data_IF_333594517146
#
_entry.id   IF_333594517146
#
_cell.length_a   1.000
_cell.length_b   1.000
_cell.length_c   1.000
_cell.angle_alpha   90.00
_cell.angle_beta   90.00
_cell.angle_gamma   90.00
#
_symmetry.space_group_name_H-M   'P 1'
#
loop_
_entity.id
_entity.type
_entity.pdbx_description
1 polymer ?
#
# COMPACT_ATOMS: atom_id res chain seq x y z
N UNK A 1 24.60 4.69 4.90
CA UNK A 1 24.62 5.78 5.17
C UNK A 1 26.16 6.08 5.70
N UNK A 2 25.90 6.38 6.73
CA UNK A 2 26.39 7.08 7.69
C UNK A 2 27.98 5.97 7.93
N UNK A 3 28.36 4.83 7.29
CA UNK A 3 29.49 4.80 7.57
C UNK A 3 30.19 5.08 6.33
N UNK A 4 29.80 5.43 4.73
CA UNK A 4 29.95 5.48 3.77
C UNK A 4 30.20 7.43 3.72
N UNK A 5 29.63 8.06 4.97
CA UNK A 5 29.35 9.68 5.05
C UNK A 5 28.35 10.32 4.14
N UNK A 6 27.40 9.24 3.42
CA UNK A 6 26.83 9.85 2.44
C UNK A 6 25.09 10.06 3.46
N UNK A 7 24.47 11.44 2.68
CA UNK A 7 23.27 11.60 2.90
C UNK A 7 22.13 11.23 1.95
N UNK A 8 21.12 11.35 2.28
CA UNK A 8 19.74 10.68 0.58
C UNK A 8 18.75 11.67 1.41
N UNK A 9 18.10 12.25 0.34
CA UNK A 9 16.95 12.81 0.29
C UNK A 9 15.92 11.54 -0.25
N UNK A 10 14.77 11.23 0.80
CA UNK A 10 13.68 10.65 0.80
C UNK A 10 12.15 11.32 0.19
N UNK A 11 11.67 10.99 -1.08
CA UNK A 11 10.54 11.74 -1.64
C UNK A 11 9.90 10.90 -1.80
N UNK A 12 8.02 11.20 -1.55
CA UNK A 12 6.88 9.68 -1.51
C UNK A 12 5.76 10.49 -1.46
N UNK A 13 5.21 10.39 -2.31
CA UNK A 13 3.54 10.78 -2.45
C UNK A 13 3.02 9.46 -1.54
N UNK A 14 2.13 10.04 -0.68
CA UNK A 14 0.65 8.99 0.02
C UNK A 14 -0.33 9.49 0.07
N UNK A 15 -1.35 7.89 0.50
CA UNK A 15 -3.05 8.57 0.48
C UNK A 15 -2.67 8.58 2.26
N UNK A 16 -1.86 8.41 3.17
CA UNK A 16 -1.58 8.27 4.40
C UNK A 16 -0.64 7.37 4.92
N UNK A 17 -0.94 5.88 5.22
CA UNK A 17 -0.55 4.58 5.56
C UNK A 17 1.23 4.65 5.38
N UNK A 18 1.59 4.53 4.15
CA UNK A 18 2.86 4.45 3.74
C UNK A 18 3.22 5.76 3.84
N UNK A 19 2.95 7.49 3.99
CA UNK A 19 4.07 8.26 4.20
C UNK A 19 3.91 7.91 6.02
N UNK A 20 3.14 7.50 7.00
CA UNK A 20 3.23 8.29 8.18
C UNK A 20 4.51 6.62 8.59
N UNK A 21 4.17 5.87 7.96
CA UNK A 21 5.27 4.45 8.34
C UNK A 21 6.70 4.95 7.56
N UNK A 22 6.64 5.54 6.70
CA UNK A 22 8.10 6.22 5.95
C UNK A 22 8.72 7.03 7.31
N UNK A 23 7.87 8.05 7.76
CA UNK A 23 8.18 9.16 8.33
C UNK A 23 8.83 8.42 9.98
N UNK A 24 8.12 7.33 10.69
CA UNK A 24 8.31 6.74 11.78
C UNK A 24 9.56 6.09 11.15
N UNK A 25 10.18 5.35 10.24
CA UNK A 25 11.29 4.70 9.73
C UNK A 25 12.38 5.57 9.55
N UNK A 26 11.84 6.67 9.67
CA UNK A 26 13.35 7.57 8.85
C UNK A 26 13.66 8.65 10.39
N UNK A 27 12.59 9.27 11.26
CA UNK A 27 12.91 9.93 12.15
C UNK A 27 13.97 10.08 12.40
N UNK A 28 14.38 8.76 13.55
CA UNK A 28 15.78 8.72 13.64
C UNK A 28 17.30 8.28 13.10
N UNK A 29 16.86 9.22 11.78
CA UNK A 29 18.17 8.67 10.64
C UNK A 29 18.89 9.72 10.80
N UNK A 30 19.89 10.02 11.28
CA UNK A 30 20.51 11.58 10.87
C UNK A 30 21.19 12.02 9.47
N UNK A 31 21.35 10.76 8.53
CA UNK A 31 21.77 10.94 7.16
C UNK A 31 20.66 11.13 6.10
N UNK A 32 19.41 11.30 6.78
CA UNK A 32 18.32 11.03 5.95
C UNK A 32 17.28 12.41 5.90
N UNK A 33 16.88 13.17 4.88
CA UNK A 33 15.90 13.96 4.91
C UNK A 33 14.48 13.50 4.28
N UNK A 34 13.35 13.53 4.98
CA UNK A 34 12.06 12.85 3.96
C UNK A 34 11.28 13.96 4.18
N UNK A 35 10.34 13.44 2.97
CA UNK A 35 9.83 14.54 1.90
C UNK A 35 8.55 13.90 1.82
N UNK A 36 7.17 14.08 2.71
CA UNK A 36 6.30 13.37 2.08
C UNK A 36 5.24 14.22 1.49
N UNK A 37 4.74 13.95 0.62
CA UNK A 37 3.64 14.77 -0.57
C UNK A 37 2.11 14.04 0.28
N UNK A 38 1.05 14.73 0.34
CA UNK A 38 -0.19 14.49 0.23
C UNK A 38 -1.27 15.15 -0.20
N UNK A 39 -2.82 14.81 -0.88
CA UNK A 39 -3.81 16.40 -0.89
C UNK A 39 -4.12 16.87 0.28
N UNK A 40 -3.94 18.05 -0.08
CA UNK A 40 -4.72 19.33 1.12
C UNK A 40 -5.93 18.66 1.66
N UNK A 41 -6.17 18.41 2.43
CA UNK A 41 -7.87 18.28 2.49
C UNK A 41 -8.20 17.06 2.64
N UNK A 42 -7.54 16.06 1.82
CA UNK A 42 -8.60 14.49 1.19
C UNK A 42 -7.49 13.73 1.73
N UNK A 43 -7.25 13.64 3.04
CA UNK A 43 -6.45 12.47 3.74
C UNK A 43 -7.28 12.75 5.31
N UNK A 44 -7.52 11.25 5.67
CA UNK A 44 -8.33 11.40 6.55
C UNK A 44 -7.61 11.91 7.95
N UNK A 45 -8.44 12.20 8.71
CA UNK A 45 -7.62 13.37 10.18
C UNK A 45 -6.71 12.39 10.79
N UNK A 46 -6.70 11.08 11.26
CA UNK A 46 -6.12 10.56 11.79
C UNK A 46 -4.84 10.00 11.05
N UNK A 47 -4.86 9.87 9.63
CA UNK A 47 -3.85 9.63 8.45
C UNK A 47 -3.10 10.99 8.63
N UNK A 48 -3.35 11.80 8.74
CA UNK A 48 -2.95 13.40 8.40
C UNK A 48 -2.17 13.69 10.02
N UNK A 49 -2.78 13.27 11.00
CA UNK A 49 -2.34 13.56 12.03
C UNK A 49 -1.11 12.38 12.39
N UNK A 50 -0.93 11.28 12.11
CA UNK A 50 -0.08 10.39 12.34
C UNK A 50 1.40 10.54 11.62
N UNK A 51 1.45 11.47 10.74
CA UNK A 51 2.10 12.18 9.59
C UNK A 51 2.86 13.48 10.18
N UNK A 52 1.93 14.63 10.37
CA UNK A 52 1.72 15.93 10.83
C UNK A 52 2.45 16.35 11.98
N UNK A 53 2.02 15.01 13.22
CA UNK A 53 2.38 15.24 14.79
C UNK A 53 3.75 14.64 14.98
N UNK A 54 4.43 13.38 13.92
CA UNK A 54 5.85 13.40 14.40
C UNK A 54 6.76 14.54 13.52
N UNK A 55 7.36 15.16 15.49
CA UNK A 55 8.26 16.09 14.78
C UNK A 55 10.04 15.90 14.55
N UNK A 56 10.40 16.13 13.86
CA UNK A 56 12.44 16.41 13.64
C UNK A 56 12.69 16.93 12.63
N UNK A 57 13.66 17.09 12.50
CA UNK A 57 14.46 18.53 11.56
C UNK A 57 14.69 17.82 10.39
N UNK A 58 14.63 16.78 10.11
CA UNK A 58 14.65 15.77 8.82
C UNK A 58 13.20 15.28 8.76
N UNK A 59 11.87 15.88 9.08
CA UNK A 59 11.09 15.19 8.30
C UNK A 59 10.43 16.34 7.83
N UNK A 60 9.66 16.13 6.78
CA UNK A 60 8.99 17.75 6.26
C UNK A 60 7.38 16.94 5.13
N UNK A 61 6.27 17.42 5.88
CA UNK A 61 5.39 17.19 5.61
C UNK A 61 4.91 18.16 4.12
N UNK A 62 4.06 17.84 3.10
CA UNK A 62 3.65 18.88 2.37
C UNK A 62 2.35 18.60 1.63
N UNK A 63 1.52 19.63 2.12
CA UNK A 63 -0.15 19.44 1.60
C UNK A 63 0.15 20.21 0.56
N UNK A 64 -0.35 18.83 -0.32
CA UNK A 64 -0.20 19.92 -2.11
C UNK A 64 -2.13 20.35 -2.40
N UNK A 65 -2.31 21.61 -2.87
CA UNK A 65 -3.66 22.08 -3.18
C UNK A 65 -3.69 21.17 -4.35
N UNK A 66 -4.20 20.02 -4.41
CA UNK A 66 -4.50 18.84 -5.27
C UNK A 66 -4.76 17.49 -5.18
N UNK A 67 -5.13 16.99 -5.64
CA UNK A 67 -5.03 15.12 -5.44
C UNK A 67 -3.72 14.59 -5.78
N UNK A 68 -4.39 12.88 -5.46
CA UNK A 68 -3.16 12.12 -5.18
C UNK A 68 -2.27 11.80 -6.20
N UNK A 69 -3.01 12.01 -7.64
CA UNK A 69 -1.96 11.64 -8.75
C UNK A 69 -0.90 13.11 -9.35
N UNK A 70 -1.36 13.95 -8.92
CA UNK A 70 -1.01 15.41 -8.56
C UNK A 70 0.61 15.21 -7.79
N UNK A 71 0.56 14.66 -6.52
CA UNK A 71 1.64 14.37 -5.82
C UNK A 71 2.42 13.19 -6.13
N UNK A 72 2.04 12.16 -6.47
CA UNK A 72 2.50 11.14 -7.75
C UNK A 72 3.20 11.69 -8.59
N UNK A 73 3.07 12.55 -9.65
CA UNK A 73 3.28 12.99 -11.09
C UNK A 73 4.50 13.83 -10.61
N UNK A 74 4.27 14.77 -9.54
CA UNK A 74 5.35 15.44 -8.71
C UNK A 74 6.51 15.19 -8.30
N UNK A 75 6.25 13.95 -8.12
CA UNK A 75 7.62 12.75 -7.35
C UNK A 75 8.23 12.66 -8.72
N UNK A 76 7.24 11.99 -9.35
CA UNK A 76 7.86 10.94 -10.83
C UNK A 76 8.95 12.07 -11.50
N UNK A 77 8.02 13.31 -11.75
CA UNK A 77 8.66 14.27 -12.53
C UNK A 77 10.14 15.02 -11.77
N UNK A 78 10.13 14.82 -10.47
CA UNK A 78 11.48 15.18 -9.68
C UNK A 78 12.42 14.47 -9.99
N UNK A 79 12.23 12.91 -9.90
CA UNK A 79 13.15 12.02 -9.85
C UNK A 79 13.62 11.79 -11.79
N UNK A 80 12.71 12.65 -13.12
CA UNK A 80 13.09 13.02 -13.78
C UNK A 80 14.25 13.73 -14.54
N UNK A 81 14.34 14.49 -13.51
CA UNK A 81 14.67 15.92 -13.31
C UNK A 81 15.81 16.16 -12.95
N UNK A 82 17.04 15.89 -14.21
CA UNK A 82 18.48 15.80 -14.08
C UNK A 82 19.09 17.44 -13.31
N UNK A 83 18.05 18.21 -13.45
CA UNK A 83 18.99 19.75 -13.17
C UNK A 83 18.87 19.24 -11.21
N UNK A 84 17.14 19.18 -10.85
CA UNK A 84 17.05 19.12 -9.77
C UNK A 84 17.83 18.06 -8.82
N UNK A 85 18.27 17.04 -9.26
CA UNK A 85 19.18 16.04 -9.12
C UNK A 85 20.57 16.57 -8.88
N UNK A 86 20.70 17.45 -9.40
CA UNK A 86 22.36 17.71 -9.11
C UNK A 86 22.96 18.21 -7.56
N UNK A 87 23.47 17.31 -7.20
CA UNK A 87 23.98 16.89 -5.63
C UNK A 87 23.11 16.64 -5.28
N UNK A 88 22.07 15.98 -5.55
CA UNK A 88 20.77 15.23 -4.37
C UNK A 88 21.02 13.93 -4.70
N UNK A 89 20.95 13.46 -3.38
CA UNK A 89 20.97 11.55 -4.06
C UNK A 89 18.95 11.50 -3.83
N UNK A 90 18.20 11.50 -4.17
CA UNK A 90 16.72 11.01 -3.93
C UNK A 90 16.57 9.75 -3.93
N UNK A 91 15.94 8.87 -2.94
CA UNK A 91 15.06 7.96 -2.81
C UNK A 91 13.79 8.08 -2.97
N UNK A 92 12.88 7.50 -3.37
CA UNK A 92 11.32 7.08 -3.41
C UNK A 92 11.10 5.97 -2.02
N UNK A 93 10.05 6.41 -1.52
CA UNK A 93 9.28 5.76 -0.53
C UNK A 93 8.26 4.75 -1.43
N UNK A 94 8.10 3.99 -2.18
CA UNK A 94 6.98 3.50 -2.83
C UNK A 94 6.61 2.14 -2.76
N UNK A 95 5.62 1.68 -2.87
CA UNK A 95 4.74 0.33 -2.47
C UNK A 95 5.22 -0.75 -3.77
N UNK A 96 6.12 -0.29 -4.70
CA UNK A 96 7.09 -1.34 -5.67
C UNK A 96 8.18 -2.07 -5.06
N UNK A 97 8.50 -1.15 -3.80
CA UNK A 97 9.95 -1.39 -3.12
C UNK A 97 10.01 -2.84 -3.19
N UNK A 98 11.12 -3.94 -3.42
CA UNK A 98 11.21 -5.20 -2.58
C UNK A 98 11.49 -5.46 -1.53
N UNK A 99 12.11 -4.02 -0.82
CA UNK A 99 12.33 -4.55 0.18
C UNK A 99 10.76 -4.47 1.49
N UNK A 100 10.26 -3.71 0.82
CA UNK A 100 8.63 -3.68 1.44
C UNK A 100 8.03 -5.30 1.48
N UNK A 101 8.16 -6.08 0.29
CA UNK A 101 7.23 -7.24 -0.27
C UNK A 101 7.93 -8.21 0.64
N UNK A 102 9.39 -8.18 0.78
CA UNK A 102 10.38 -9.26 1.73
C UNK A 102 10.00 -8.98 2.61
N UNK A 103 9.68 -7.85 3.70
CA UNK A 103 9.42 -8.08 5.09
C UNK A 103 7.85 -8.90 5.32
N UNK A 104 6.50 -8.60 4.40
CA UNK A 104 5.46 -8.82 4.31
C UNK A 104 5.56 -10.27 4.33
N UNK A 105 6.93 -11.08 3.24
CA UNK A 105 6.57 -12.79 3.61
C UNK A 105 6.39 -13.00 5.01
N UNK A 106 7.20 -11.99 6.08
CA UNK A 106 7.23 -12.55 7.93
C UNK A 106 5.87 -13.07 8.33
N UNK A 107 4.41 -12.12 7.57
CA UNK A 107 2.99 -12.05 7.62
C UNK A 107 2.85 -13.75 7.52
N UNK A 108 2.82 -13.97 6.70
CA UNK A 108 2.44 -15.30 5.62
C UNK A 108 2.94 -16.62 7.00
N UNK A 109 4.03 -16.66 7.25
CA UNK A 109 4.78 -17.88 7.79
C UNK A 109 4.29 -17.13 9.46
N UNK A 110 4.14 -16.11 10.12
CA UNK A 110 4.35 -15.81 11.68
C UNK A 110 2.98 -16.74 11.92
N UNK A 111 1.48 -15.79 10.77
CA UNK A 111 0.15 -16.66 10.75
C UNK A 111 0.01 -18.05 10.63
N UNK A 112 1.23 -18.67 9.73
CA UNK A 112 1.09 -20.31 9.27
C UNK A 112 1.91 -21.15 10.12
N UNK A 113 2.47 -20.78 11.21
CA UNK A 113 3.38 -21.34 12.15
C UNK A 113 2.62 -21.28 13.29
N UNK A 114 1.36 -20.21 13.54
CA UNK A 114 0.53 -20.19 14.63
C UNK A 114 -0.83 -21.30 14.56
N UNK A 115 -0.68 -21.73 13.31
CA UNK A 115 -2.15 -22.25 13.24
C UNK A 115 -1.46 -23.88 12.80
N UNK A 116 -0.42 -24.32 13.35
CA UNK A 116 0.28 -25.33 13.11
C UNK A 116 1.31 -25.89 11.75
N UNK A 117 1.49 -24.62 10.99
CA UNK A 117 2.78 -24.64 9.75
C UNK A 117 3.91 -25.30 10.30
N UNK A 118 4.70 -25.89 9.74
CA UNK A 118 4.62 -26.46 8.44
C UNK A 118 3.74 -27.39 7.72
N UNK A 119 3.46 -27.92 9.13
CA UNK A 119 2.80 -29.62 9.04
C UNK A 119 1.37 -29.60 8.80
N UNK A 120 0.71 -28.32 8.85
CA UNK A 120 -0.45 -28.15 8.11
C UNK A 120 -0.58 -26.63 7.43
N UNK A 121 -1.44 -26.89 6.41
CA UNK A 121 -1.55 -25.86 4.95
C UNK A 121 -3.42 -25.04 5.57
N UNK A 122 -2.29 -23.58 5.25
CA UNK A 122 -3.16 -22.55 5.61
C UNK A 122 -3.61 -21.46 4.14
N UNK A 123 -4.92 -20.93 3.98
CA UNK A 123 -5.46 -20.23 3.30
C UNK A 123 -4.87 -18.85 3.33
N UNK A 124 -5.19 -18.17 2.82
CA UNK A 124 -5.02 -16.53 3.32
C UNK A 124 -5.87 -15.72 2.13
N UNK A 125 -6.93 -14.63 2.86
CA UNK A 125 -7.52 -13.63 2.04
C UNK A 125 -7.14 -12.35 2.21
N UNK A 126 -6.40 -11.30 0.99
CA UNK A 126 -5.73 -10.41 1.75
C UNK A 126 -6.33 -9.28 0.82
N UNK A 127 -6.88 -8.45 1.34
CA UNK A 127 -7.08 -6.91 0.89
C UNK A 127 -6.04 -6.76 -0.01
N UNK A 128 -6.53 -6.34 -0.94
CA UNK A 128 -5.28 -6.02 -2.47
C UNK A 128 -5.76 -5.02 -3.26
N UNK A 129 -4.76 -3.85 -3.19
CA UNK A 129 -4.61 -2.79 -4.50
C UNK A 129 -3.45 -3.10 -5.34
N UNK A 130 -2.28 -3.05 -4.55
CA UNK A 130 -1.13 -2.98 -5.14
C UNK A 130 -0.51 -4.24 -5.46
N UNK A 131 -1.00 -5.45 -4.57
CA UNK A 131 -0.70 -6.64 -5.08
C UNK A 131 0.74 -6.99 -4.46
N UNK A 132 1.23 -6.37 -3.55
CA UNK A 132 2.26 -6.52 -2.72
C UNK A 132 2.32 -7.54 -1.56
N UNK A 133 1.26 -7.12 -0.98
CA UNK A 133 1.18 -8.09 0.15
C UNK A 133 0.65 -9.35 -0.40
N UNK A 134 -0.22 -9.75 -1.27
CA UNK A 134 -0.45 -10.80 -1.65
C UNK A 134 0.57 -11.67 -2.32
N UNK A 135 1.51 -11.02 -3.20
CA UNK A 135 2.57 -11.35 -3.87
C UNK A 135 3.80 -12.04 -2.76
N UNK A 136 3.93 -11.44 -1.98
CA UNK A 136 4.73 -11.38 -0.34
C UNK A 136 4.09 -12.97 0.12
N UNK A 137 2.63 -13.22 -0.05
CA UNK A 137 2.05 -14.68 -0.03
C UNK A 137 2.60 -15.89 -0.81
N UNK A 138 2.46 -15.63 -2.42
CA UNK A 138 2.99 -16.25 -3.54
C UNK A 138 4.94 -16.34 -2.79
N UNK A 139 5.25 -15.64 -2.61
CA UNK A 139 6.90 -15.63 -2.46
C UNK A 139 6.70 -16.59 -1.33
N UNK A 140 6.08 -16.47 0.09
CA UNK A 140 5.96 -17.69 0.69
C UNK A 140 5.60 -18.95 1.03
N UNK A 141 4.62 -18.93 -0.13
CA UNK A 141 4.43 -20.55 -0.87
C UNK A 141 6.12 -21.20 -1.71
N UNK A 142 6.32 -20.14 -2.76
CA UNK A 142 7.19 -20.42 -3.31
C UNK A 142 8.53 -20.44 -2.41
N UNK A 143 8.59 -20.26 -0.96
CA UNK A 143 9.85 -20.66 -0.23
C UNK A 143 9.87 -21.93 0.66
N UNK A 144 8.45 -22.65 0.34
CA UNK A 144 7.66 -23.97 0.76
C UNK A 144 6.92 -23.82 1.76
N UNK A 145 6.19 -22.51 2.05
CA UNK A 145 5.22 -22.66 3.21
C UNK A 145 4.17 -23.39 2.63
N UNK A 146 3.08 -24.35 2.96
CA UNK A 146 2.04 -24.83 2.67
C UNK A 146 0.88 -24.23 2.37
N UNK A 147 1.25 -23.25 1.76
CA UNK A 147 -0.54 -22.06 1.29
C UNK A 147 -1.28 -22.51 0.32
N UNK A 148 -2.41 -23.00 0.62
CA UNK A 148 -3.02 -24.09 0.10
C UNK A 148 -3.96 -22.91 -1.37
N UNK A 149 -4.15 -21.75 -1.20
CA UNK A 149 -5.15 -20.80 -1.61
C UNK A 149 -4.71 -19.34 -1.30
N UNK A 150 -4.91 -18.66 -2.17
CA UNK A 150 -4.48 -16.93 -1.74
C UNK A 150 -5.88 -16.18 -2.46
N UNK A 151 -6.60 -15.43 -2.01
CA UNK A 151 -7.93 -14.80 -2.14
C UNK A 151 -7.52 -13.61 -2.29
N UNK A 152 -7.49 -12.97 -3.70
CA UNK A 152 -7.08 -11.39 -3.81
C UNK A 152 -8.69 -10.81 -3.72
N UNK A 153 -8.87 -9.91 -2.77
CA UNK A 153 -9.98 -9.54 -2.33
C UNK A 153 -9.78 -7.87 -3.15
N UNK A 154 -10.23 -7.84 -3.59
CA UNK A 154 -10.51 -6.00 -4.09
C UNK A 154 -12.14 -5.46 -3.88
N UNK A 155 -12.05 -4.08 -4.01
CA UNK A 155 -13.07 -3.19 -3.98
C UNK A 155 -13.59 -3.20 -5.66
N UNK A 156 -14.50 -2.27 -5.57
CA UNK A 156 -15.29 -2.18 -6.60
C UNK A 156 -14.10 -1.81 -7.84
N UNK A 157 -13.00 -1.62 -7.32
CA UNK A 157 -11.77 -0.83 -8.61
C UNK A 157 -11.56 -2.47 -8.45
N UNK A 158 -11.64 -3.50 -9.49
CA UNK A 158 -11.92 -4.59 -9.15
C UNK A 158 -10.55 -5.25 -10.44
N UNK A 159 -9.78 -4.52 -11.33
CA UNK A 159 -8.95 -4.57 -12.37
C UNK A 159 -8.42 -6.01 -12.01
N UNK A 160 -7.91 -6.41 -10.56
CA UNK A 160 -7.19 -7.66 -10.49
C UNK A 160 -8.32 -9.28 -10.52
N UNK A 161 -9.12 -8.59 -9.55
CA UNK A 161 -10.42 -9.78 -10.03
C UNK A 161 -11.13 -9.92 -11.19
N UNK A 162 -11.21 -8.90 -12.24
CA UNK A 162 -11.33 -9.08 -13.72
C UNK A 162 -10.15 -10.13 -14.21
N UNK A 163 -8.89 -10.06 -13.80
CA UNK A 163 -8.14 -10.51 -14.56
C UNK A 163 -8.19 -12.23 -14.21
N UNK A 164 -8.31 -12.28 -12.84
CA UNK A 164 -8.21 -13.82 -12.07
C UNK A 164 -9.69 -14.69 -12.71
N UNK A 165 -10.66 -13.77 -12.77
CA UNK A 165 -11.88 -14.26 -13.12
C UNK A 165 -12.10 -14.79 -14.29
N UNK A 166 -11.47 -13.75 -15.66
CA UNK A 166 -11.60 -13.84 -16.61
C UNK A 166 -10.59 -13.56 -17.69
N UNK A 167 -9.60 -13.49 -17.00
CA UNK A 167 -8.14 -13.32 -17.75
C UNK A 167 -8.20 -11.93 -18.77
N UNK A 168 -8.84 -10.76 -18.22
CA UNK A 168 -9.18 -9.10 -18.31
C UNK A 168 -7.97 -8.21 -17.62
N UNK A 169 -7.67 -8.17 -17.75
CA UNK A 169 -6.69 -7.00 -17.07
C UNK A 169 -6.65 -5.28 -17.66
N UNK A 170 -8.20 -4.83 -18.05
CA UNK A 170 -8.07 -3.53 -18.60
C UNK A 170 -8.34 -2.76 -17.51
N UNK A 171 -7.86 -1.40 -18.03
CA UNK A 171 -8.24 -0.21 -17.68
C UNK A 171 -9.78 0.30 -17.85
N UNK A 172 -9.99 1.03 -16.64
CA UNK A 172 -11.12 1.68 -16.33
C UNK A 172 -11.12 2.34 -15.74
N UNK A 173 -12.73 3.44 -15.50
CA UNK A 173 -12.95 4.67 -14.51
C UNK A 173 -12.49 4.17 -12.88
N UNK A 174 -11.50 4.51 -12.42
CA UNK A 174 -11.30 5.01 -10.75
C UNK A 174 -12.65 5.57 -10.16
N UNK A 175 -13.21 4.85 -9.35
CA UNK A 175 -13.87 4.53 -8.22
C UNK A 175 -14.19 4.92 -7.22
N UNK A 176 -13.75 6.09 -6.19
CA UNK A 176 -13.94 6.21 -4.87
C UNK A 176 -14.53 5.16 -3.67
N UNK A 177 -14.11 4.84 -2.87
CA UNK A 177 -14.78 4.06 -2.24
C UNK A 177 -14.56 4.16 -0.39
N UNK A 178 -15.59 3.44 0.38
CA UNK A 178 -14.92 3.45 2.13
C UNK A 178 -13.61 2.83 2.21
N UNK A 179 -13.09 1.81 1.13
CA UNK A 179 -11.83 1.29 1.19
C UNK A 179 -10.63 2.09 0.30
N UNK A 180 -10.11 3.60 0.43
CA UNK A 180 -9.71 4.28 -0.42
C UNK A 180 -8.08 3.82 -0.69
N UNK A 181 -7.58 2.81 0.24
CA UNK A 181 -6.12 2.33 -0.10
C UNK A 181 -6.31 1.31 -1.24
N UNK A 182 -7.43 0.83 -1.81
CA UNK A 182 -7.55 -0.06 -2.78
C UNK A 182 -8.47 0.81 -3.69
N UNK A 183 -8.02 2.15 -3.72
CA UNK A 183 -8.69 2.65 -5.27
C UNK A 183 -7.34 2.64 -6.41
N UNK A 184 -7.59 1.30 -6.27
CA UNK A 184 -6.20 1.42 -7.43
C UNK A 184 -6.95 0.66 -8.87
N UNK A 185 -6.43 1.41 -9.98
CA UNK A 185 -6.83 1.19 -11.70
C UNK A 185 -5.36 0.05 -11.96
N UNK A 186 -4.29 0.83 -12.06
CA UNK A 186 -3.55 -0.20 -12.36
C UNK A 186 -2.52 -0.90 -11.12
N UNK A 187 -2.27 -2.02 -11.02
CA UNK A 187 -1.67 -2.74 -9.66
C UNK A 187 -0.31 -2.93 -10.35
N UNK A 188 0.23 -1.75 -9.18
CA UNK A 188 1.74 -1.52 -9.31
C UNK A 188 2.72 -3.27 -9.03
N UNK A 189 2.55 -4.20 -8.77
CA UNK A 189 3.35 -5.74 -8.37
C UNK A 189 2.61 -6.76 -8.97
N UNK A 190 1.69 -6.41 -9.93
CA UNK A 190 1.22 -7.30 -10.77
C UNK A 190 1.85 -7.90 -11.84
N UNK A 191 2.71 -7.08 -11.98
CA UNK A 191 3.95 -7.61 -13.18
C UNK A 191 4.97 -8.32 -12.62
N UNK A 192 4.73 -8.70 -11.32
CA UNK A 192 5.82 -9.60 -10.75
C UNK A 192 5.34 -10.92 -10.81
N UNK A 193 4.23 -10.82 -10.68
CA UNK A 193 3.06 -12.13 -11.40
C UNK A 193 3.50 -12.54 -12.55
N UNK A 194 3.30 -11.42 -13.51
CA UNK A 194 3.62 -11.72 -14.68
C UNK A 194 4.77 -11.87 -15.38
N UNK A 195 6.20 -11.54 -14.63
CA UNK A 195 6.68 -12.43 -14.66
C UNK A 195 7.02 -13.72 -14.60
N UNK A 196 6.65 -13.83 -13.16
CA UNK A 196 6.97 -15.71 -12.84
C UNK A 196 6.41 -16.49 -14.00
N UNK A 197 5.08 -16.12 -14.58
CA UNK A 197 4.24 -16.75 -15.11
C UNK A 197 4.69 -16.72 -16.54
N UNK A 198 6.01 -15.93 -16.81
CA UNK A 198 6.50 -15.79 -18.53
C UNK A 198 7.71 -16.53 -17.92
N UNK A 199 8.04 -17.22 -17.44
CA UNK A 199 9.29 -17.93 -16.96
C UNK A 199 10.00 -17.18 -16.75
N UNK A 200 10.12 -15.63 -15.76
CA UNK A 200 11.49 -14.69 -15.77
C UNK A 200 11.57 -14.27 -16.99
N UNK A 201 11.06 -14.36 -18.22
CA UNK A 201 11.36 -13.49 -19.71
C UNK A 201 11.21 -12.00 -19.18
N UNK A 202 11.87 -11.08 -19.14
CA UNK A 202 11.70 -9.79 -18.71
C UNK A 202 11.40 -8.89 -20.27
N UNK A 203 12.01 -9.52 -21.14
CA UNK A 203 11.71 -8.68 -22.94
C UNK A 203 10.05 -9.39 -23.32
N UNK A 204 9.40 -10.85 -22.90
CA UNK A 204 8.20 -11.24 -23.03
C UNK A 204 7.33 -10.34 -21.86
N UNK A 205 7.58 -9.83 -20.96
CA UNK A 205 6.63 -8.63 -19.69
C UNK A 205 6.92 -7.65 -20.10
N UNK A 206 8.06 -7.66 -20.64
CA UNK A 206 7.98 -6.03 -21.47
C UNK A 206 6.81 -5.40 -22.36
N UNK A 207 7.02 -6.33 -23.99
CA UNK A 207 6.09 -6.41 -24.69
C UNK A 207 4.52 -6.23 -24.09
N UNK A 208 4.72 -7.47 -23.35
CA UNK A 208 3.25 -7.24 -23.13
C UNK A 208 2.27 -6.19 -21.95
N UNK A 209 3.90 -5.41 -21.36
CA UNK A 209 2.87 -3.95 -20.49
C UNK A 209 3.38 -3.01 -21.71
N UNK A 210 4.20 -3.04 -22.65
CA UNK A 210 3.99 -1.92 -23.80
C UNK A 210 2.79 -1.91 -24.53
N UNK A 211 2.09 -3.11 -25.22
CA UNK A 211 0.81 -3.46 -25.11
C UNK A 211 -0.17 -2.93 -24.41
N UNK A 212 -0.16 -3.04 -23.05
CA UNK A 212 -1.06 -2.59 -22.16
C UNK A 212 -1.51 -0.74 -22.01
N UNK A 213 -0.16 -0.50 -22.01
CA UNK A 213 0.40 0.81 -22.32
C UNK A 213 -0.60 1.64 -23.40
N UNK A 214 -0.34 0.92 -24.51
CA UNK A 214 -0.85 1.48 -25.65
C UNK A 214 -2.49 1.14 -26.00
N UNK A 215 -2.69 0.16 -25.72
CA UNK A 215 -4.83 -0.25 -25.50
C UNK A 215 -5.44 -0.13 -24.23
N UNK A 216 -4.63 0.05 -23.18
CA UNK A 216 -5.32 -0.01 -21.96
C UNK A 216 -5.85 -1.46 -21.36
N UNK A 217 -5.07 -2.84 -22.41
CA UNK A 217 -6.13 -4.23 -22.04
C UNK A 217 -4.66 -5.21 -22.09
N UNK A 218 -4.92 -6.11 -21.27
CA UNK A 218 -4.15 -7.23 -21.07
C UNK A 218 -4.84 -8.40 -20.75
N UNK A 219 -4.41 -9.32 -21.45
CA UNK A 219 -4.52 -10.93 -21.08
C UNK A 219 -3.26 -11.02 -21.52
N UNK A 220 -3.36 -12.57 -20.91
CA UNK A 220 -2.11 -13.80 -20.84
C UNK A 220 -2.52 -14.79 -21.61
N UNK A 221 -1.67 -15.87 -22.25
CA UNK A 221 -2.27 -17.38 -22.89
C UNK A 221 -3.08 -17.58 -21.48
N UNK A 222 -3.99 -19.10 -22.17
CA UNK A 222 -4.65 -19.75 -21.40
C UNK A 222 -3.98 -20.57 -20.23
N UNK A 223 -3.06 -21.15 -20.74
CA UNK A 223 -1.77 -22.26 -19.85
C UNK A 223 -1.50 -21.29 -18.84
N UNK A 224 -1.12 -20.19 -18.67
CA UNK A 224 -0.92 -19.09 -18.02
C UNK A 224 -1.61 -18.56 -16.76
N UNK A 225 -2.59 -18.46 -17.54
CA UNK A 225 -3.69 -17.90 -16.85
C UNK A 225 -4.33 -18.62 -15.74
N UNK A 226 -4.92 -20.07 -16.38
CA UNK A 226 -5.11 -21.41 -15.27
C UNK A 226 -4.02 -21.73 -14.41
N UNK A 227 -2.46 -21.53 -14.67
CA UNK A 227 -1.50 -21.72 -13.79
C UNK A 227 -1.42 -20.96 -12.71
N UNK A 228 -1.59 -19.45 -12.69
CA UNK A 228 -2.38 -18.50 -11.77
C UNK A 228 -3.31 -19.00 -10.93
N UNK A 229 -4.68 -19.22 -11.27
CA UNK A 229 -5.24 -20.03 -10.78
C UNK A 229 -5.65 -21.32 -9.63
N UNK A 230 -4.62 -21.80 -10.45
CA UNK A 230 -4.36 -22.91 -8.91
C UNK A 230 -3.82 -22.54 -7.52
N UNK A 231 -3.63 -21.61 -7.77
CA UNK A 231 -3.08 -20.81 -6.69
C UNK A 231 -4.33 -19.87 -6.14
N UNK A 232 -4.71 -18.93 -6.84
CA UNK A 232 -5.22 -17.52 -6.69
C UNK A 232 -6.95 -17.69 -7.18
N UNK A 233 -7.77 -17.15 -5.97
CA UNK A 233 -9.42 -16.57 -6.25
C UNK A 233 -9.24 -15.32 -6.19
N UNK A 234 -10.66 -15.07 -6.62
CA UNK A 234 -10.49 -13.20 -6.53
C UNK A 234 -12.16 -13.19 -6.00
N UNK A 235 -12.45 -12.10 -5.53
CA UNK A 235 -13.66 -11.23 -5.32
C UNK A 235 -13.53 -9.81 -5.65
N UNK A 236 -14.55 -9.05 -5.93
CA UNK A 236 -14.61 -7.67 -5.78
C UNK A 236 -15.74 -7.36 -4.90
N UNK A 237 -16.06 -6.62 -3.86
CA UNK A 237 -16.59 -6.46 -2.79
C UNK A 237 -17.35 -5.09 -3.24
N UNK A 238 -18.25 -4.32 -3.07
CA UNK A 238 -19.18 -3.28 -3.12
C UNK A 238 -19.08 -2.55 -1.37
N UNK A 239 -19.27 -1.31 -1.47
CA UNK A 239 -19.44 -0.52 -0.01
C UNK A 239 -20.32 -1.22 0.88
N UNK A 240 -21.69 -1.34 0.03
CA UNK A 240 -22.86 -2.38 0.40
C UNK A 240 -22.40 -3.40 1.38
N UNK A 241 -21.87 -3.93 0.57
CA UNK A 241 -21.28 -5.46 1.26
C UNK A 241 -20.42 -5.17 2.39
N UNK A 242 -19.57 -4.25 2.11
CA UNK A 242 -18.15 -3.74 3.07
C UNK A 242 -19.28 -3.64 4.02
N UNK A 243 -19.92 -2.52 4.86
CA UNK A 243 -20.65 -2.08 5.43
C UNK A 243 -21.25 -2.82 6.53
N UNK A 244 -22.56 -4.32 5.49
CA UNK A 244 -22.75 -5.42 5.88
C UNK A 244 -21.65 -6.42 6.59
N UNK A 245 -20.53 -6.48 5.73
CA UNK A 245 -19.89 -7.36 6.59
C UNK A 245 -18.98 -6.74 7.88
N UNK A 246 -19.15 -5.44 8.13
CA UNK A 246 -18.36 -4.46 9.39
C UNK A 246 -19.48 -4.49 10.29
N UNK A 247 -20.63 -4.85 10.49
CA UNK A 247 -21.63 -4.83 11.11
C UNK A 247 -21.76 -6.41 11.11
N UNK A 248 -22.17 -7.13 10.68
CA UNK A 248 -22.03 -8.44 11.09
C UNK A 248 -20.75 -9.16 11.85
N UNK A 249 -19.53 -8.96 11.58
CA UNK A 249 -18.68 -9.31 12.24
C UNK A 249 -18.47 -8.52 13.51
N UNK A 250 -19.22 -7.10 13.64
CA UNK A 250 -19.32 -6.45 15.13
C UNK A 250 -20.84 -7.58 15.93
N UNK A 251 -21.43 -7.65 15.46
CA UNK A 251 -22.37 -8.67 15.78
C UNK A 251 -21.90 -10.13 16.60
N UNK A 252 -21.16 -10.45 15.16
CA UNK A 252 -21.03 -12.11 16.09
C UNK A 252 -19.68 -12.05 16.64
N UNK A 253 -18.66 -11.19 17.00
CA UNK A 253 -17.18 -11.49 17.80
C UNK A 253 -17.16 -10.38 18.69
N UNK A 254 -17.69 -8.94 18.64
CA UNK A 254 -17.73 -7.70 19.17
C UNK A 254 -16.57 -6.39 18.52
N UNK A 255 -16.27 -7.53 17.26
CA UNK A 255 -14.83 -6.83 16.72
C UNK A 255 -15.15 -5.98 15.56
N UNK A 256 -14.33 -4.48 15.77
CA UNK A 256 -14.95 -3.40 14.81
C UNK A 256 -13.67 -3.70 13.15
N UNK A 257 -14.10 -4.19 12.25
CA UNK A 257 -13.07 -4.24 11.36
C UNK A 257 -13.14 -2.89 10.77
N UNK A 258 -11.49 -2.52 9.93
CA UNK A 258 -11.60 -1.37 9.35
C UNK A 258 -11.90 -2.13 7.68
N UNK A 259 -12.43 -1.25 6.51
CA UNK A 259 -12.93 -1.34 5.32
C UNK A 259 -12.12 -2.25 4.72
N UNK A 260 -10.77 -2.29 4.73
CA UNK A 260 -9.97 -3.02 4.05
C UNK A 260 -9.84 -4.65 4.39
N UNK A 261 -10.19 -4.45 5.48
CA UNK A 261 -10.04 -5.87 6.43
C UNK A 261 -11.44 -6.61 5.98
N UNK A 262 -12.65 -5.93 6.42
CA UNK A 262 -14.25 -6.35 6.22
C UNK A 262 -14.26 -7.11 4.64
N UNK A 263 -13.48 -6.19 3.80
CA UNK A 263 -13.67 -6.80 1.82
C UNK A 263 -12.84 -7.95 2.09
N UNK A 264 -11.50 -8.08 2.54
CA UNK A 264 -11.04 -9.55 2.79
C UNK A 264 -11.42 -10.95 3.56
N UNK A 265 -12.34 -10.23 4.92
CA UNK A 265 -13.20 -11.38 5.35
C UNK A 265 -14.34 -11.53 4.26
N UNK A 266 -14.85 -10.61 3.76
CA UNK A 266 -16.26 -10.94 2.86
C UNK A 266 -15.73 -11.61 1.79
N UNK A 267 -14.70 -11.68 1.23
CA UNK A 267 -14.29 -12.41 -0.10
C UNK A 267 -13.70 -14.31 1.02
N UNK A 268 -13.07 -13.83 1.89
CA UNK A 268 -12.77 -15.13 2.67
C UNK A 268 -13.92 -16.39 3.10
N UNK A 269 -15.01 -15.48 3.48
CA UNK A 269 -16.46 -16.29 3.42
C UNK A 269 -16.98 -17.13 2.34
N UNK A 270 -16.64 -15.74 0.95
CA UNK A 270 -17.23 -16.69 -0.02
C UNK A 270 -16.75 -17.75 -1.06
N UNK A 271 -15.15 -17.16 -1.37
CA UNK A 271 -14.55 -17.74 -1.94
C UNK A 271 -13.55 -19.18 -1.41
N UNK A 272 -13.90 -19.65 0.08
CA UNK A 272 -12.93 -20.70 0.62
C UNK A 272 -13.08 -22.21 -0.24
N UNK A 273 -11.82 -22.41 -0.53
CA UNK A 273 -12.26 -23.90 -1.13
C UNK A 273 -12.47 -24.97 -0.13
N UNK A 274 -12.12 -24.80 0.90
CA UNK A 274 -12.04 -26.07 2.05
C UNK A 274 -12.20 -25.37 3.45
N UNK A 275 -13.22 -26.22 4.08
CA UNK A 275 -13.94 -25.82 5.88
C UNK A 275 -12.56 -26.42 6.71
N UNK A 276 -11.98 -27.45 6.16
CA UNK A 276 -10.79 -27.80 7.26
C UNK A 276 -9.50 -27.31 6.97
N UNK A 277 -9.22 -26.31 6.01
CA UNK A 277 -8.24 -25.72 5.90
C UNK A 277 -7.93 -24.38 6.34
N UNK A 278 -7.32 -24.08 8.02
CA UNK A 278 -7.80 -22.33 7.89
C UNK A 278 -7.58 -21.23 7.11
N UNK A 279 -8.32 -20.62 7.04
CA UNK A 279 -8.44 -19.39 6.26
C UNK A 279 -7.92 -18.27 7.12
N UNK A 280 -7.05 -17.51 7.06
CA UNK A 280 -6.53 -16.26 7.52
C UNK A 280 -6.80 -15.00 6.39
N UNK A 281 -7.69 -14.24 7.06
CA UNK A 281 -7.81 -12.49 6.17
C UNK A 281 -6.97 -12.11 7.33
N UNK A 282 -6.10 -11.07 6.39
CA UNK A 282 -4.79 -10.35 6.49
C UNK A 282 -5.77 -8.86 7.09
N UNK A 283 -5.18 -8.56 8.33
CA UNK A 283 -5.97 -7.26 8.65
C UNK A 283 -5.03 -5.92 8.52
N UNK A 284 -5.59 -5.21 7.68
CA UNK A 284 -4.46 -4.28 6.64
C UNK A 284 -4.35 -2.83 7.53
N UNK A 285 -5.74 -2.28 8.26
CA UNK A 285 -5.90 -0.89 8.95
C UNK A 285 -6.49 -1.13 10.17
N UNK A 286 -6.12 -0.21 11.05
CA UNK A 286 -7.40 -0.01 12.50
C UNK A 286 -8.60 0.64 12.12
N UNK A 287 -9.79 0.41 12.11
CA UNK A 287 -11.34 0.98 12.31
C UNK A 287 -11.02 2.01 12.27
N UNK A 288 -10.31 2.80 13.13
CA UNK A 288 -10.38 4.56 13.54
C UNK A 288 -9.42 5.69 12.53
N UNK A 289 -8.89 4.88 11.42
CA UNK A 289 -8.82 5.55 10.46
C UNK A 289 -9.96 5.58 9.17
N UNK A 290 -11.03 5.31 9.55
CA UNK A 290 -11.80 4.73 8.71
C UNK A 290 -13.50 5.51 8.78
N UNK A 291 -13.41 6.41 9.71
CA UNK A 291 -14.62 6.51 11.08
C UNK A 291 -16.20 6.45 9.81
N UNK A 292 -16.10 7.07 8.67
CA UNK A 292 -17.14 6.99 7.47
C UNK A 292 -17.78 5.78 7.50
N UNK A 293 -16.83 4.52 6.89
CA UNK A 293 -17.15 3.41 6.83
C UNK A 293 -17.65 2.61 8.15
N UNK A 294 -17.54 2.66 9.59
CA UNK A 294 -17.97 2.50 10.69
C UNK A 294 -18.84 3.26 10.76
N UNK A 295 -19.42 4.00 10.81
CA UNK A 295 -20.54 4.60 10.87
C UNK A 295 -21.81 4.35 9.96
N UNK A 296 -21.36 4.26 8.60
CA UNK A 296 -22.50 3.55 7.60
C UNK A 296 -22.64 2.25 7.41
N UNK A 297 -21.75 1.65 8.47
CA UNK A 297 -22.26 0.21 8.84
C UNK A 297 -23.53 0.22 10.30
N UNK A 298 -23.46 1.08 10.34
CA UNK A 298 -24.47 1.55 12.09
C UNK A 298 -23.59 1.30 12.94
N UNK A 299 -22.35 1.45 13.41
CA UNK A 299 -21.64 1.12 14.72
C UNK A 299 -21.74 2.51 15.11
N UNK A 300 -22.72 2.88 15.79
CA UNK A 300 -22.68 4.00 16.58
C UNK A 300 -21.94 4.30 18.19
N UNK A 301 -20.79 2.98 18.21
CA UNK A 301 -20.03 3.36 19.44
C UNK A 301 -18.68 4.31 18.93
N UNK A 302 -18.22 5.44 20.06
CA UNK A 302 -16.54 6.01 19.56
C UNK A 302 -15.79 4.88 19.31
N UNK A 303 -15.00 4.71 18.29
CA UNK A 303 -13.36 4.25 18.19
C UNK A 303 -12.61 4.86 19.03
N UNK A 304 -11.99 4.21 20.02
CA UNK A 304 -10.79 4.16 21.13
C UNK A 304 -9.25 4.37 19.98
N UNK A 305 -9.01 5.37 19.57
CA UNK A 305 -7.58 5.11 19.52
C UNK A 305 -6.71 3.85 20.15
N UNK A 306 -5.65 3.77 19.48
CA UNK A 306 -4.72 2.85 20.39
C UNK A 306 -3.85 3.58 21.36
N UNK A 307 -3.54 2.68 22.23
CA UNK A 307 -2.61 3.41 23.98
C UNK A 307 -1.52 4.49 23.32
N UNK A 308 -0.93 4.00 22.07
CA UNK A 308 0.75 4.67 22.02
C UNK A 308 0.36 5.91 21.29
N UNK A 309 -1.40 6.31 20.51
CA UNK A 309 -1.80 7.03 19.94
C UNK A 309 -3.04 8.11 21.02
N UNK A 310 -3.01 7.97 21.90
CA UNK A 310 -4.37 8.31 22.84
C UNK A 310 -4.49 9.86 22.77
N UNK A 311 -3.14 10.79 22.76
CA UNK A 311 -3.20 11.83 22.58
C UNK A 311 -2.90 12.73 20.81
N UNK A 312 -3.21 11.37 20.39
CA UNK A 312 -2.70 11.88 18.96
C UNK A 312 -3.49 13.18 18.64
N UNK A 313 -4.40 13.70 18.71
CA UNK A 313 -5.26 14.62 18.28
C UNK A 313 -5.29 16.13 19.46
N UNK A 314 -4.49 16.32 20.28
CA UNK A 314 -3.65 16.97 21.17
C UNK A 314 -1.88 17.50 20.50
N UNK A 315 -1.56 16.67 20.18
CA UNK A 315 -0.34 16.82 19.31
C UNK A 315 -0.37 18.05 18.70
N UNK A 316 0.61 18.86 18.66
CA UNK A 316 0.88 19.87 17.46
C UNK A 316 1.99 19.26 16.14
N UNK A 317 1.06 20.38 15.25
CA UNK A 317 1.43 19.54 13.88
C UNK A 317 2.03 20.54 13.70
N UNK A 318 3.23 19.85 11.89
CA UNK A 318 3.43 20.19 11.18
C UNK A 318 3.88 19.89 10.19
N UNK A 319 3.17 21.00 9.10
CA UNK A 319 3.05 20.44 7.57
C UNK A 319 3.22 21.88 6.80
N UNK A 320 3.73 21.84 5.39
CA UNK A 320 3.74 22.82 4.43
C UNK A 320 2.65 23.11 3.64
N UNK A 321 1.54 23.79 3.22
CA UNK A 321 0.52 23.79 1.95
C UNK A 321 1.54 24.61 0.92
N UNK A 322 1.49 23.77 -0.02
CA UNK A 322 2.36 23.90 -1.56
C UNK A 322 1.05 24.33 -2.56
N UNK A 323 0.94 25.20 -3.33
CA UNK A 323 0.57 24.88 -4.58
C UNK A 323 0.86 23.60 -5.59
N UNK A 324 -0.11 23.54 -6.63
CA UNK A 324 -0.08 22.02 -7.42
C UNK A 324 1.47 22.18 -8.56
N UNK A 325 2.33 23.14 -8.63
CA UNK A 325 3.55 23.17 -8.63
C UNK A 325 4.83 22.54 -8.83
N UNK A 326 5.14 21.93 -9.42
CA UNK A 326 6.91 20.90 -9.52
C UNK A 326 7.72 21.84 -8.81
N UNK A 327 8.30 23.51 -9.54
CA UNK A 327 9.32 23.72 -9.32
C UNK A 327 8.86 24.68 -7.91
N UNK A 328 7.59 24.79 -6.93
CA UNK A 328 7.34 25.10 -5.50
C UNK A 328 7.94 23.72 -4.64
N UNK A 329 7.84 22.76 -5.17
CA UNK A 329 8.11 21.89 -4.53
C UNK A 329 9.40 21.08 -4.29
N UNK A 330 9.84 21.16 -5.63
CA UNK A 330 11.01 21.33 -5.66
C UNK A 330 12.18 22.17 -5.37
N UNK A 331 11.76 23.48 -5.19
CA UNK A 331 12.71 24.45 -4.55
C UNK A 331 12.58 24.39 -3.01
N UNK A 332 11.44 24.07 -2.16
CA UNK A 332 11.37 23.86 -1.01
C UNK A 332 11.82 22.38 -0.24
N UNK A 333 11.68 21.73 -1.57
CA UNK A 333 12.88 20.58 -0.58
C UNK A 333 14.72 20.54 -1.07
N UNK A 334 14.68 21.79 -1.93
CA UNK A 334 16.14 21.79 -2.17
C UNK A 334 16.68 23.19 -1.19
N UNK A 335 15.54 23.58 -0.12
CA UNK A 335 15.76 24.35 0.87
C UNK A 335 15.74 23.86 2.10
N UNK A 336 15.44 22.91 2.26
CA UNK A 336 15.44 21.76 3.48
C UNK A 336 15.96 20.64 3.31
N UNK A 337 16.32 20.36 1.90
CA UNK A 337 17.30 18.72 2.13
C UNK A 337 18.62 18.98 1.73
N UNK A 338 19.32 18.09 2.30
CA UNK A 338 20.95 18.39 2.03
C UNK A 338 21.43 19.58 2.51
N UNK A 339 21.30 20.86 3.20
CA UNK A 339 21.55 21.29 4.08
C UNK A 339 22.94 21.29 4.82
N UNK A 340 23.93 21.07 4.17
CA UNK A 340 24.89 20.44 5.26
C UNK A 340 25.21 20.92 6.36
N UNK A 341 25.48 20.24 7.35
CA UNK A 341 26.11 20.47 8.50
C UNK A 341 27.50 20.67 7.54
N UNK A 342 28.29 22.33 8.35
CA UNK A 342 29.57 22.02 7.36
C UNK A 342 30.51 20.72 6.98
N UNK A 343 31.26 20.27 6.36
CA UNK A 343 32.05 19.29 5.82
C UNK A 343 32.53 19.37 8.21
N UNK A 344 32.92 18.64 8.52
CA UNK A 344 34.17 18.31 9.48
C UNK A 344 35.22 17.67 8.59
N UNK A 345 35.61 18.41 8.36
CA UNK A 345 36.99 17.83 7.76
C UNK A 345 37.49 18.89 7.89
N UNK A 346 38.01 19.75 9.28
CA UNK A 346 39.45 20.30 9.95
C UNK A 346 39.26 20.55 11.30
N UNK A 347 39.01 19.18 11.93
CA UNK A 347 40.41 19.33 13.30
C UNK A 347 41.11 18.07 13.04
#
# INVERSE_FOLDING_TARGET
LAKRGERVVIMGATSGDTGSAAIEGCRRCENVDIFILHPHQRVSEVQRRQMTTILGDNIHNIAIEGNFDDCQEMVKASFADQGFLKGTRLVAVNSINWARIMAQIVYYFHAALQLGGPARSVAFSVPTGNFGDIFAGYLARNMGLPINQLIVATNRNDILHRFMSGNHYDKDTLHPSLSPSMDIMVSSNFERLLFDLHGRNGKAVADLLDGFRASGRLSVEEDRWTEARRLFDSLAVDDEQTCATIARVFKETGEVLDPHTAIGVHAARECRRSLSIPMVTLGTAHPVKFPDAVEKAGIGQALALPAHLADLFERSERCTVLPNELKAVQAFVGQHGNRGKPDRKSV
#
